data_IF_976895889488
#
_entry.id   IF_976895889488
#
_cell.length_a   1.000
_cell.length_b   1.000
_cell.length_c   1.000
_cell.angle_alpha   90.00
_cell.angle_beta   90.00
_cell.angle_gamma   90.00
#
_symmetry.space_group_name_H-M   'P 1'
#
loop_
_entity.id
_entity.type
_entity.pdbx_description
1 polymer ?
#
# COMPACT_ATOMS: atom_id res chain seq x y z
N UNK A 1 -12.28 4.84 15.02
CA UNK A 1 -11.80 6.22 14.01
C UNK A 1 -12.92 5.96 12.62
N UNK A 2 -13.37 6.91 12.11
CA UNK A 2 -14.61 6.60 11.07
C UNK A 2 -14.06 7.84 10.30
N UNK A 3 -14.05 7.14 8.80
CA UNK A 3 -13.96 7.90 7.57
C UNK A 3 -14.57 7.39 6.19
N UNK A 4 -14.75 8.35 4.96
CA UNK A 4 -15.70 7.71 4.04
C UNK A 4 -15.21 8.36 3.05
N UNK A 5 -14.77 7.57 1.32
CA UNK A 5 -14.36 7.91 0.74
C UNK A 5 -15.61 7.68 -0.34
N UNK A 6 -15.47 8.46 -1.21
CA UNK A 6 -16.31 8.35 -2.57
C UNK A 6 -15.50 8.33 -3.71
N UNK A 7 -16.15 7.34 -4.77
CA UNK A 7 -15.26 6.89 -6.31
C UNK A 7 -16.35 7.97 -6.62
N UNK A 8 -15.62 9.07 -8.24
CA UNK A 8 -16.81 9.34 -8.69
C UNK A 8 -16.01 9.14 -10.43
N UNK A 9 -17.33 8.93 -11.13
CA UNK A 9 -16.81 9.22 -12.67
C UNK A 9 -16.79 7.79 -13.47
N UNK A 10 -16.79 7.37 -14.87
CA UNK A 10 -16.68 6.52 -15.69
C UNK A 10 -15.71 5.96 -15.41
N UNK A 11 -15.10 4.62 -15.39
CA UNK A 11 -13.70 4.17 -15.55
C UNK A 11 -13.80 4.24 -17.02
N UNK A 12 -12.14 4.79 -17.60
CA UNK A 12 -11.77 4.44 -18.89
C UNK A 12 -10.75 4.13 -18.68
N UNK A 13 -10.27 3.43 -19.97
CA UNK A 13 -8.28 2.88 -19.72
C UNK A 13 -7.78 3.76 -19.53
N UNK A 14 -7.88 5.07 -19.51
CA UNK A 14 -6.82 6.09 -18.97
C UNK A 14 -7.50 6.74 -18.22
N UNK A 15 -8.84 6.91 -17.56
CA UNK A 15 -9.02 6.89 -15.80
C UNK A 15 -9.36 6.03 -15.33
N UNK A 16 -9.02 5.47 -14.50
CA UNK A 16 -9.35 4.60 -13.10
C UNK A 16 -10.46 5.14 -12.03
N UNK A 17 -11.53 4.24 -12.05
CA UNK A 17 -12.23 4.49 -10.88
C UNK A 17 -12.40 4.60 -9.53
N UNK A 18 -10.92 3.49 -9.70
CA UNK A 18 -10.43 3.15 -8.50
C UNK A 18 -10.15 4.18 -7.01
N UNK A 19 -11.00 4.28 -6.15
CA UNK A 19 -10.28 5.13 -4.98
C UNK A 19 -9.60 4.12 -3.62
N UNK A 20 -8.63 4.68 -3.02
CA UNK A 20 -7.93 3.84 -1.87
C UNK A 20 -7.35 4.35 -1.25
N UNK A 21 -7.57 3.97 0.23
CA UNK A 21 -6.41 4.56 1.46
C UNK A 21 -6.03 4.03 1.87
N UNK A 22 -4.31 3.64 2.15
CA UNK A 22 -3.62 3.22 3.02
C UNK A 22 -3.69 3.79 4.72
N UNK A 23 -4.28 2.90 5.32
CA UNK A 23 -4.24 3.03 7.05
C UNK A 23 -2.99 2.97 7.69
N UNK A 24 -2.28 3.30 8.81
CA UNK A 24 -1.33 2.91 9.79
C UNK A 24 -2.48 3.11 10.90
N UNK A 25 -2.57 1.87 11.59
CA UNK A 25 -3.53 1.97 12.78
C UNK A 25 -2.13 1.26 13.37
N UNK A 26 -2.12 1.80 14.99
CA UNK A 26 -2.38 1.29 16.22
C UNK A 26 -3.50 0.55 16.74
N UNK A 27 -4.12 -0.94 16.48
CA UNK A 27 -5.18 -1.35 16.89
C UNK A 27 -5.00 -2.84 17.58
N UNK A 28 -6.09 -3.29 18.67
CA UNK A 28 -6.25 -4.13 19.25
C UNK A 28 -6.33 -5.36 18.03
N UNK A 29 -5.20 -6.36 18.35
CA UNK A 29 -5.67 -7.91 17.57
C UNK A 29 -6.77 -8.23 17.19
N UNK A 30 -7.21 -8.19 18.34
CA UNK A 30 -9.24 -8.51 18.36
C UNK A 30 -9.89 -7.46 17.26
N UNK A 31 -9.91 -6.61 16.58
CA UNK A 31 -10.31 -5.30 15.74
C UNK A 31 -10.78 -5.78 14.86
N UNK A 32 -11.54 -4.90 14.16
CA UNK A 32 -12.20 -5.42 12.97
C UNK A 32 -12.19 -4.17 11.70
N UNK A 33 -12.15 -4.88 10.80
CA UNK A 33 -12.74 -3.28 9.43
C UNK A 33 -14.30 -3.72 9.50
N UNK A 34 -14.89 -2.31 9.54
CA UNK A 34 -16.46 -2.10 9.10
C UNK A 34 -16.33 -1.86 7.83
N UNK A 35 -16.84 -1.91 6.85
CA UNK A 35 -17.11 -1.22 5.48
C UNK A 35 -18.75 -0.94 5.37
N UNK A 36 -19.29 0.30 4.83
CA UNK A 36 -20.37 0.18 4.11
C UNK A 36 -20.07 0.57 2.65
N UNK A 37 -20.61 -0.06 1.52
CA UNK A 37 -20.23 0.17 0.02
C UNK A 37 -21.31 -0.58 0.03
N UNK A 38 -21.53 1.24 -1.03
CA UNK A 38 -22.62 1.36 -1.57
C UNK A 38 -24.20 -0.07 -0.69
N UNK A 39 -24.25 0.32 1.01
CA UNK A 39 -25.21 0.07 0.86
C UNK A 39 -24.92 -1.54 1.46
N UNK A 40 -24.16 -2.01 0.88
CA UNK A 40 -23.49 -3.50 1.49
C UNK A 40 -22.87 -3.22 2.77
N UNK A 41 -23.00 -4.46 3.54
CA UNK A 41 -21.84 -4.33 4.85
C UNK A 41 -20.93 -5.47 4.78
N UNK A 42 -19.72 -4.96 5.39
CA UNK A 42 -18.68 -5.86 5.29
C UNK A 42 -17.95 -6.19 6.43
N UNK A 43 -17.93 -6.79 7.35
CA UNK A 43 -17.19 -7.02 8.71
C UNK A 43 -16.58 -8.38 8.57
N UNK A 44 -14.86 -7.41 8.85
CA UNK A 44 -13.88 -8.13 8.50
C UNK A 44 -13.13 -8.40 10.18
N UNK A 45 -13.06 -9.41 10.84
CA UNK A 45 -12.09 -9.58 11.67
C UNK A 45 -9.98 -9.23 11.43
N UNK A 46 -9.81 -8.46 12.05
CA UNK A 46 -8.00 -8.25 11.83
C UNK A 46 -7.95 -9.84 11.71
N UNK A 47 -7.50 -10.61 12.57
CA UNK A 47 -7.59 -11.78 12.23
C UNK A 47 -7.65 -12.55 10.78
N UNK A 48 -8.61 -12.34 10.27
CA UNK A 48 -8.87 -12.86 8.95
C UNK A 48 -8.20 -12.22 7.85
N UNK A 49 -7.84 -10.58 7.86
CA UNK A 49 -7.26 -10.19 6.90
C UNK A 49 -5.52 -10.05 7.29
N UNK A 50 -5.06 -10.47 8.38
CA UNK A 50 -3.64 -11.23 8.68
C UNK A 50 -3.68 -12.29 7.80
N UNK A 51 -4.54 -13.32 7.42
CA UNK A 51 -4.30 -14.44 6.99
C UNK A 51 -4.16 -14.12 5.12
N UNK A 52 -4.12 -12.76 4.63
CA UNK A 52 -4.30 -12.91 3.29
C UNK A 52 -4.98 -11.78 3.34
N UNK A 53 -4.88 -11.29 1.91
CA UNK A 53 -6.14 -10.21 0.93
C UNK A 53 -6.94 -10.61 0.81
N UNK A 54 -8.54 -9.99 1.38
CA UNK A 54 -9.84 -10.42 0.60
C UNK A 54 -10.20 -9.06 -0.58
N UNK A 55 -11.20 -9.72 -1.40
CA UNK A 55 -11.62 -9.04 -2.39
C UNK A 55 -13.19 -9.60 -2.49
N UNK A 56 -14.12 -8.65 -3.13
CA UNK A 56 -15.08 -9.05 -3.61
C UNK A 56 -15.96 -8.24 -4.16
N UNK A 57 -17.23 -8.53 -5.04
CA UNK A 57 -17.50 -7.66 -6.04
C UNK A 57 -19.01 -7.03 -5.04
N UNK A 58 -19.52 -5.99 -5.50
CA UNK A 58 -20.96 -5.48 -5.23
C UNK A 58 -21.97 -5.69 -5.93
N UNK A 59 -22.22 -6.54 -6.70
CA UNK A 59 -22.84 -7.34 -7.31
C UNK A 59 -22.35 -8.28 -8.58
N UNK A 60 -23.13 -8.85 -9.43
CA UNK A 60 -22.92 -9.51 -10.50
C UNK A 60 -21.74 -9.55 -10.99
N UNK A 61 -20.72 -9.67 -12.35
CA UNK A 61 -20.03 -9.61 -12.97
C UNK A 61 -19.91 -8.07 -13.62
N UNK A 62 -19.19 -7.66 -13.43
CA UNK A 62 -18.83 -6.17 -14.19
C UNK A 62 -19.35 -5.18 -12.92
N UNK A 63 -19.99 -6.04 -12.47
CA UNK A 63 -20.08 -4.42 -10.92
C UNK A 63 -19.09 -3.80 -10.32
N UNK A 64 -19.02 -2.76 -9.49
CA UNK A 64 -17.68 -2.27 -8.85
C UNK A 64 -17.51 -3.21 -7.64
N UNK A 65 -16.12 -3.65 -7.57
CA UNK A 65 -15.51 -4.57 -6.79
C UNK A 65 -14.40 -3.67 -5.69
N UNK A 66 -14.47 -4.39 -4.42
CA UNK A 66 -13.39 -3.96 -3.56
C UNK A 66 -12.22 -4.78 -3.27
N UNK A 67 -10.98 -4.49 -2.74
CA UNK A 67 -10.08 -5.07 -2.46
C UNK A 67 -10.00 -4.58 -0.93
N UNK A 68 -9.38 -5.46 0.18
CA UNK A 68 -8.94 -5.08 1.60
C UNK A 68 -7.39 -5.80 1.37
N UNK A 69 -6.43 -4.80 1.42
CA UNK A 69 -5.33 -5.49 2.05
C UNK A 69 -4.66 -6.05 2.95
N UNK A 70 -3.95 -7.86 3.01
CA UNK A 70 -3.44 -8.28 4.03
C UNK A 70 -3.10 -7.41 5.05
N UNK A 71 -3.45 -7.36 6.26
CA UNK A 71 -2.64 -6.67 7.63
C UNK A 71 -1.44 -7.07 7.72
N UNK A 72 -0.32 -7.12 7.52
CA UNK A 72 0.96 -7.20 7.77
C UNK A 72 1.33 -7.60 9.37
N UNK A 73 1.96 -8.05 10.25
CA UNK A 73 2.73 -7.73 11.23
C UNK A 73 4.08 -6.78 11.33
N UNK A 74 3.62 -6.12 12.34
CA UNK A 74 5.11 -4.96 12.07
C UNK A 74 6.15 -5.13 12.17
N UNK A 75 6.60 -6.58 12.31
CA UNK A 75 7.73 -7.51 12.21
C UNK A 75 8.21 -7.85 10.87
N UNK A 76 7.14 -8.17 10.10
CA UNK A 76 6.77 -8.13 8.49
C UNK A 76 7.69 -6.31 7.80
N UNK A 77 6.99 -5.45 8.46
CA UNK A 77 7.13 -4.13 7.80
C UNK A 77 8.41 -4.06 8.13
N UNK A 78 9.31 -4.16 8.77
CA UNK A 78 10.44 -4.19 9.80
C UNK A 78 11.80 -4.88 8.30
N UNK A 79 12.37 -3.90 7.62
CA UNK A 79 13.35 -4.47 6.71
C UNK A 79 14.53 -3.34 7.23
N UNK A 80 16.24 -4.03 7.75
CA UNK A 80 17.10 -2.95 7.60
C UNK A 80 18.00 -4.22 7.33
N UNK A 81 19.27 -3.36 6.01
CA UNK A 81 20.05 -4.09 5.66
C UNK A 81 20.82 -3.44 5.00
N UNK A 82 21.96 -3.83 3.92
CA UNK A 82 23.07 -2.91 3.22
C UNK A 82 23.04 -3.54 1.69
N UNK A 83 22.55 -2.87 0.54
CA UNK A 83 22.90 -2.93 -0.84
C UNK A 83 23.81 -2.84 -1.23
N UNK A 84 24.80 -3.85 -1.81
CA UNK A 84 25.59 -3.04 -2.62
C UNK A 84 25.46 -2.52 -4.10
N UNK A 85 26.04 -0.74 -3.96
CA UNK A 85 25.41 -0.32 -5.79
C UNK A 85 26.31 -0.30 -6.42
N UNK A 86 27.68 -1.00 -6.12
CA UNK A 86 28.75 -0.47 -7.01
C UNK A 86 29.17 0.40 -7.17
N UNK A 87 30.33 1.00 -8.05
CA UNK A 87 30.60 1.94 -7.96
C UNK A 87 29.76 2.96 -8.48
N UNK A 88 29.66 4.09 -8.06
CA UNK A 88 28.65 5.43 -7.99
C UNK A 88 29.75 6.79 -9.00
N UNK A 89 28.95 7.34 -9.96
CA UNK A 89 29.41 7.99 -10.85
C UNK A 89 28.65 9.57 -10.06
N UNK A 90 29.48 10.91 -10.21
CA UNK A 90 28.93 12.14 -10.09
C UNK A 90 27.70 12.33 -11.07
N UNK A 91 26.99 12.60 -10.39
CA UNK A 91 25.62 13.47 -10.87
C UNK A 91 24.88 12.52 -10.91
N UNK A 92 24.92 10.88 -10.80
CA UNK A 92 23.91 9.86 -11.03
C UNK A 92 23.09 10.16 -10.19
N UNK A 93 22.01 9.48 -10.43
CA UNK A 93 20.39 9.16 -9.63
C UNK A 93 20.19 7.91 -10.11
N UNK A 94 19.95 7.45 -8.40
CA UNK A 94 19.44 5.88 -8.29
C UNK A 94 18.28 5.53 -7.66
N UNK A 95 17.28 5.13 -8.39
CA UNK A 95 16.13 4.71 -8.33
C UNK A 95 15.80 3.04 -7.48
N UNK A 96 15.46 3.01 -6.21
CA UNK A 96 15.95 1.99 -5.27
C UNK A 96 14.27 1.41 -5.35
N UNK A 97 13.55 0.26 -4.96
CA UNK A 97 12.07 0.42 -4.63
C UNK A 97 12.26 -1.45 -3.91
N UNK A 98 11.82 -0.49 -2.74
CA UNK A 98 11.50 -2.05 -1.73
C UNK A 98 10.22 -2.46 -2.12
N UNK A 99 10.14 -4.17 -2.48
CA UNK A 99 8.86 -4.91 -2.48
C UNK A 99 9.10 -5.92 -1.66
N UNK A 100 8.03 -6.44 -0.75
CA UNK A 100 7.73 -7.30 0.35
C UNK A 100 6.87 -8.19 -0.93
N UNK A 101 7.47 -9.75 -0.04
CA UNK A 101 6.77 -10.79 -0.60
C UNK A 101 5.51 -10.89 -0.91
N UNK A 102 5.16 -10.18 -0.41
CA UNK A 102 3.37 -10.10 0.22
C UNK A 102 2.47 -8.78 -0.63
N UNK A 103 4.00 -8.21 -1.62
CA UNK A 103 3.27 -7.45 -2.33
C UNK A 103 3.14 -6.07 -1.97
N UNK A 104 3.63 -5.30 -0.83
CA UNK A 104 3.54 -3.99 -0.42
C UNK A 104 5.09 -3.45 -0.52
N UNK A 105 4.93 -2.23 -0.83
CA UNK A 105 5.93 -1.45 -1.45
C UNK A 105 6.44 -0.42 -0.56
N UNK A 106 7.38 -0.15 -0.56
CA UNK A 106 8.20 1.05 -0.53
C UNK A 106 9.35 1.89 -1.43
N UNK A 107 9.11 3.22 -1.08
CA UNK A 107 9.95 3.72 -2.50
C UNK A 107 10.91 5.07 -1.48
N UNK A 108 12.08 4.72 -2.15
CA UNK A 108 13.23 5.37 -1.16
C UNK A 108 13.37 6.44 -2.23
N UNK A 109 13.66 6.50 -3.44
CA UNK A 109 14.09 7.20 -4.65
C UNK A 109 13.25 8.45 -4.79
N UNK A 110 14.05 9.08 -5.62
CA UNK A 110 15.21 9.21 -6.09
C UNK A 110 16.12 9.11 -5.13
N UNK A 111 17.15 9.13 -5.35
CA UNK A 111 18.82 9.21 -4.32
C UNK A 111 19.78 9.96 -5.41
N UNK A 112 20.15 11.10 -4.85
CA UNK A 112 21.26 11.70 -5.72
C UNK A 112 22.65 12.07 -5.46
N UNK A 113 23.76 10.96 -6.54
CA UNK A 113 24.85 11.03 -6.38
C UNK A 113 25.78 12.08 -6.57
N UNK A 114 25.92 13.13 -5.48
CA UNK A 114 26.86 14.11 -5.76
C UNK A 114 28.01 14.07 -4.75
N UNK A 115 29.36 14.29 -5.09
CA UNK A 115 30.34 14.41 -4.86
C UNK A 115 30.58 15.84 -3.53
N UNK A 116 30.93 15.19 -2.81
CA UNK A 116 30.83 16.27 -1.29
C UNK A 116 31.70 17.23 -1.72
N UNK A 117 31.22 18.65 -1.61
CA UNK A 117 31.70 19.35 -1.50
C UNK A 117 32.39 19.67 -0.44
N UNK A 118 33.96 19.50 -0.41
CA UNK A 118 34.93 20.00 0.64
C UNK A 118 34.24 20.97 2.08
N UNK A 119 33.46 20.78 2.62
CA UNK A 119 33.62 21.65 4.20
C UNK A 119 34.85 22.33 4.16
N UNK A 120 35.26 23.54 3.49
CA UNK A 120 36.89 24.08 3.85
C UNK A 120 36.41 25.01 5.12
#
# INVERSE_FOLDING_TARGET
MRFGVVARGNPTTSTSATQGVALHLDADPGGRVRLTLCGQQIDVPFERLRQGALSGNLGPIDSPAWRLHRMPAVEELQWSGRVPLGPLTEGETLYLRLRQSCGQMAWTSPIFCRSDAAVT
#
